data_IF_089958680223
#
_entry.id   IF_089958680223
#
_cell.length_a   1.000
_cell.length_b   1.000
_cell.length_c   1.000
_cell.angle_alpha   90.00
_cell.angle_beta   90.00
_cell.angle_gamma   90.00
#
_symmetry.space_group_name_H-M   'P 1'
#
loop_
_entity.id
_entity.type
_entity.pdbx_description
1 polymer ?
#
# COMPACT_ATOMS: atom_id res chain seq x y z
N UNK A 1 7.42 16.80 -1.54
CA UNK A 1 5.86 16.37 -0.91
C UNK A 1 5.62 14.90 -1.28
N UNK A 2 5.17 14.16 -0.28
CA UNK A 2 4.63 12.64 -0.04
C UNK A 2 3.47 12.74 -1.07
N UNK A 3 3.79 11.61 -2.05
CA UNK A 3 2.76 11.49 -3.06
C UNK A 3 2.01 9.48 -2.88
N UNK A 4 0.73 9.97 -3.45
CA UNK A 4 -0.07 8.39 -3.03
C UNK A 4 -0.54 8.81 -4.82
N UNK A 5 -0.35 7.14 -5.19
CA UNK A 5 -0.61 6.89 -6.46
C UNK A 5 -1.44 5.40 -6.19
N UNK A 6 -2.73 5.70 -6.88
CA UNK A 6 -3.91 4.39 -7.29
C UNK A 6 -3.84 3.48 -7.97
N UNK A 7 -3.53 2.19 -8.00
CA UNK A 7 -3.45 1.45 -8.76
C UNK A 7 -4.80 0.48 -9.20
N UNK A 8 -4.95 0.06 -10.32
CA UNK A 8 -6.01 -0.69 -10.55
C UNK A 8 -6.77 -1.65 -9.21
N UNK A 9 -7.78 -1.71 -9.52
CA UNK A 9 -8.39 -3.05 -8.32
C UNK A 9 -7.69 -4.04 -8.13
N UNK A 10 -7.55 -4.18 -6.80
CA UNK A 10 -6.61 -5.80 -6.28
C UNK A 10 -7.01 -5.68 -4.91
N UNK A 11 -7.39 -7.03 -4.48
CA UNK A 11 -7.31 -6.86 -2.89
C UNK A 11 -6.21 -8.29 -2.90
N UNK A 12 -5.47 -8.27 -3.30
CA UNK A 12 -4.46 -9.47 -2.90
C UNK A 12 -3.22 -8.90 -2.71
N UNK A 13 -3.02 -8.11 -3.75
CA UNK A 13 -1.39 -7.54 -3.21
C UNK A 13 -1.42 -6.41 -2.00
N UNK A 14 -0.31 -6.51 -1.54
CA UNK A 14 -0.44 -5.27 -0.41
C UNK A 14 0.43 -3.83 -0.74
N UNK A 15 0.06 -2.77 -0.52
CA UNK A 15 0.84 -1.60 -0.70
C UNK A 15 1.96 -1.66 -0.56
N UNK A 16 2.68 -0.82 -1.63
CA UNK A 16 4.06 -0.49 -1.91
C UNK A 16 4.66 0.66 -1.75
N UNK A 17 5.64 1.27 -1.18
CA UNK A 17 5.93 2.42 -1.43
C UNK A 17 7.72 2.38 -1.99
N UNK A 18 8.03 3.62 -2.36
CA UNK A 18 9.21 4.08 -3.09
C UNK A 18 9.74 5.36 -1.84
N UNK A 19 10.86 4.93 -1.14
CA UNK A 19 11.18 5.42 -0.09
C UNK A 19 11.82 6.78 -0.39
N UNK A 20 12.72 6.83 -1.66
CA UNK A 20 13.44 7.50 -2.43
C UNK A 20 12.86 8.73 -2.58
N UNK A 21 11.74 8.87 -3.14
CA UNK A 21 10.92 9.65 -3.82
C UNK A 21 9.36 10.25 -3.14
N UNK A 22 9.86 8.78 -1.60
CA UNK A 22 8.27 9.50 -0.95
C UNK A 22 6.65 9.24 -1.48
N UNK A 23 7.14 8.07 -2.25
CA UNK A 23 5.47 7.55 -2.76
C UNK A 23 4.84 6.30 -2.41
N UNK A 24 3.59 6.48 -1.74
CA UNK A 24 2.72 5.32 -1.41
C UNK A 24 1.94 4.81 -3.01
N UNK A 25 2.21 3.85 -3.43
CA UNK A 25 1.17 2.80 -4.20
C UNK A 25 0.32 2.29 -3.41
N UNK A 26 -0.85 2.44 -3.77
CA UNK A 26 -2.40 2.07 -3.28
C UNK A 26 -3.08 1.28 -4.01
N UNK A 27 -3.48 -0.18 -4.21
CA UNK A 27 -4.77 -0.92 -5.03
C UNK A 27 -5.69 0.17 -4.60
N UNK A 28 -6.72 -0.42 -5.57
CA UNK A 28 -8.60 0.34 -5.30
C UNK A 28 -8.90 -0.75 -4.77
N UNK A 29 -8.56 -1.19 -3.58
CA UNK A 29 -9.68 -1.80 -2.94
C UNK A 29 -10.80 -1.95 -2.55
N UNK A 30 -11.66 -3.29 -2.92
CA UNK A 30 -13.21 -3.27 -3.15
C UNK A 30 -14.25 -2.63 -1.81
N UNK A 31 -13.09 -2.63 -0.59
CA UNK A 31 -13.87 -1.88 0.96
C UNK A 31 -12.75 -1.20 1.88
N UNK A 32 -13.42 -0.10 2.48
CA UNK A 32 -12.54 0.20 3.07
C UNK A 32 -11.75 -1.09 4.55
N UNK A 33 -12.68 -1.79 4.50
CA UNK A 33 -12.10 -3.00 5.67
C UNK A 33 -10.81 -3.75 5.37
N UNK A 34 -10.78 -3.84 4.08
CA UNK A 34 -9.57 -4.73 2.93
C UNK A 34 -8.10 -3.27 3.00
N UNK A 35 -8.46 -1.99 2.78
CA UNK A 35 -7.53 -1.13 2.63
C UNK A 35 -6.89 -1.00 4.23
N UNK A 36 -7.90 -0.84 5.18
CA UNK A 36 -7.27 -1.06 6.90
C UNK A 36 -6.46 -2.00 6.67
N UNK A 37 -6.85 -3.05 6.41
CA UNK A 37 -6.28 -4.47 6.72
C UNK A 37 -4.73 -4.85 6.70
N UNK A 38 -4.80 -4.60 4.73
CA UNK A 38 -3.57 -4.79 4.35
C UNK A 38 -2.53 -3.35 4.41
N UNK A 39 -2.95 -2.50 4.57
CA UNK A 39 -2.22 -1.00 4.71
C UNK A 39 -1.34 -1.39 6.44
N UNK A 40 -2.20 -2.18 7.30
CA UNK A 40 -1.52 -2.53 8.51
C UNK A 40 -0.58 -3.56 8.98
N UNK A 41 -1.10 -4.69 7.96
CA UNK A 41 -0.35 -5.58 7.32
C UNK A 41 1.40 -4.95 6.59
N UNK A 42 1.47 -4.61 5.63
CA UNK A 42 2.40 -3.55 4.75
C UNK A 42 3.18 -2.93 6.12
N UNK A 43 2.94 -2.12 6.74
CA UNK A 43 3.87 -1.38 7.50
C UNK A 43 4.35 -2.70 9.06
N UNK A 44 3.93 -3.34 9.05
CA UNK A 44 4.30 -4.38 10.38
C UNK A 44 5.22 -5.12 9.52
N UNK A 45 4.91 -5.62 7.98
CA UNK A 45 5.77 -6.70 7.67
C UNK A 45 7.29 -6.07 7.42
N UNK A 46 8.24 -6.46 8.15
CA UNK A 46 9.57 -6.64 7.73
C UNK A 46 10.40 -6.36 6.43
N UNK A 47 9.69 -7.64 5.62
CA UNK A 47 10.65 -7.57 4.03
C UNK A 47 9.76 -7.45 3.02
N UNK A 48 8.80 -6.98 2.82
CA UNK A 48 8.34 -6.74 1.72
C UNK A 48 7.19 -5.82 1.16
N UNK A 49 6.68 -4.76 2.80
CA UNK A 49 5.82 -3.85 2.64
C UNK A 49 5.62 -2.49 2.57
N UNK A 50 6.87 -2.22 2.93
CA UNK A 50 7.47 -1.07 3.16
C UNK A 50 8.91 -1.16 3.25
N UNK A 51 10.20 -0.52 1.86
CA UNK A 51 11.44 -0.29 2.10
C UNK A 51 11.76 0.99 1.73
#
# INVERSE_FOLDING_TARGET
MPSITIRPPDDQHLPTANTCISRLYVPLYSSKQILKQKLLLAIKTKNFGFV
#
